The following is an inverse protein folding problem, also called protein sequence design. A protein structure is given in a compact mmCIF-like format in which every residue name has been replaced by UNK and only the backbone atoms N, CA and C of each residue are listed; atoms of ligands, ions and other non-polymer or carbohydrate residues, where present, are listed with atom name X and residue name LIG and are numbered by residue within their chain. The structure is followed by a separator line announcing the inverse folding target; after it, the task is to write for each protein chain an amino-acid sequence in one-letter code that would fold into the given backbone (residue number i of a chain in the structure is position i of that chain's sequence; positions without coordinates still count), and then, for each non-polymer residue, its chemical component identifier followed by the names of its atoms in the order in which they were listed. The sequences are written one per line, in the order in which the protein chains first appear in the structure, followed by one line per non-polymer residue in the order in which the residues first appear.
data_IF_349458224277
#
_entry.id   IF_349458224277
#
_cell.length_a   1.000
_cell.length_b   1.000
_cell.length_c   1.000
_cell.angle_alpha   90.00
_cell.angle_beta   90.00
_cell.angle_gamma   90.00
#
_symmetry.space_group_name_H-M   'P 1'
#
loop_
_entity.id
_entity.type
_entity.pdbx_description
1 polymer ?
#
# COMPACT_ATOMS: atom_id res chain seq x y z
N UNK A 1 -6.76 0.50 -26.85
CA UNK A 1 -7.16 1.48 -25.75
C UNK A 1 -7.00 2.82 -26.22
N UNK A 2 -7.89 3.96 -25.58
CA UNK A 2 -7.73 4.73 -26.01
C UNK A 2 -6.16 5.53 -25.42
N UNK A 3 -6.01 6.33 -25.46
CA UNK A 3 -4.62 7.09 -25.80
C UNK A 3 -3.78 7.10 -24.43
N UNK A 4 -4.71 7.48 -23.07
CA UNK A 4 -4.25 8.06 -21.86
C UNK A 4 -4.08 6.13 -21.27
N UNK A 5 -5.63 5.33 -21.47
CA UNK A 5 -4.94 4.13 -20.53
C UNK A 5 -3.80 3.26 -21.28
N UNK A 6 -3.43 3.41 -22.53
CA UNK A 6 -1.99 3.13 -23.19
C UNK A 6 -0.95 3.59 -22.26
N UNK A 7 -1.19 4.65 -21.89
CA UNK A 7 -0.23 5.16 -21.81
C UNK A 7 -0.13 5.08 -20.03
N UNK A 8 -0.70 4.17 -18.80
CA UNK A 8 -0.78 3.62 -17.95
C UNK A 8 -0.45 2.17 -18.14
N UNK A 9 -0.32 1.79 -19.32
CA UNK A 9 0.03 0.42 -19.82
C UNK A 9 1.63 0.68 -19.60
N UNK A 10 2.36 1.49 -20.53
CA UNK A 10 3.45 1.84 -20.60
C UNK A 10 4.58 2.19 -19.47
N UNK A 11 3.62 3.12 -18.33
CA UNK A 11 4.53 3.36 -17.43
C UNK A 11 4.34 2.47 -16.51
N UNK A 12 2.56 1.26 -16.17
CA UNK A 12 3.63 0.12 -15.04
C UNK A 12 4.44 -0.86 -15.82
N UNK A 13 5.12 -1.17 -17.86
CA UNK A 13 5.74 -1.73 -17.83
C UNK A 13 7.24 -0.85 -17.57
N UNK A 14 7.53 0.46 -17.32
CA UNK A 14 8.49 1.07 -17.17
C UNK A 14 8.40 0.86 -15.72
N UNK A 15 7.87 1.13 -14.65
CA UNK A 15 8.41 0.91 -13.45
C UNK A 15 8.47 -0.21 -12.89
N UNK A 16 8.08 -1.88 -13.44
CA UNK A 16 8.79 -2.75 -13.38
C UNK A 16 10.53 -2.93 -13.40
N UNK A 17 10.83 -2.28 -14.61
CA UNK A 17 12.44 -1.81 -14.44
C UNK A 17 13.31 -1.33 -14.46
N UNK A 18 12.89 -0.32 -13.02
CA UNK A 18 12.68 1.42 -13.00
C UNK A 18 13.27 0.78 -11.68
N UNK A 19 14.50 1.13 -11.09
CA UNK A 19 15.65 1.15 -9.98
C UNK A 19 15.29 2.31 -8.98
N UNK A 20 15.30 3.36 -9.93
CA UNK A 20 15.69 5.08 -9.17
C UNK A 20 14.35 5.13 -9.03
N UNK A 21 14.61 5.62 -7.40
CA UNK A 21 13.05 5.70 -6.85
C UNK A 21 12.66 7.38 -7.20
N UNK A 22 13.68 8.10 -7.88
CA UNK A 22 12.98 9.47 -8.30
C UNK A 22 12.04 9.42 -9.34
N UNK A 23 12.45 8.61 -10.02
CA UNK A 23 12.02 8.20 -11.30
C UNK A 23 10.57 7.17 -11.07
N UNK A 24 10.51 6.95 -10.16
CA UNK A 24 9.47 5.84 -9.84
C UNK A 24 8.48 7.10 -9.18
N UNK A 25 8.47 7.95 -8.36
CA UNK A 25 7.74 9.19 -7.66
C UNK A 25 7.10 9.94 -9.11
N UNK A 26 8.39 10.37 -10.20
CA UNK A 26 7.81 10.95 -11.31
C UNK A 26 6.45 10.41 -12.20
N UNK A 27 6.94 9.05 -12.45
CA UNK A 27 5.82 7.68 -12.84
C UNK A 27 4.55 8.01 -12.33
N UNK A 28 4.84 7.96 -10.99
CA UNK A 28 3.30 7.98 -10.11
C UNK A 28 2.69 9.27 -10.30
N UNK A 29 3.36 10.48 -10.49
CA UNK A 29 2.79 11.69 -10.44
C UNK A 29 1.56 11.80 -11.45
N UNK A 30 2.74 10.98 -13.03
CA UNK A 30 1.92 10.71 -14.27
C UNK A 30 0.53 10.14 -14.13
N UNK A 31 0.57 9.15 -13.59
CA UNK A 31 -0.42 8.48 -13.19
C UNK A 31 -1.63 8.95 -12.74
N UNK A 32 -1.02 9.90 -11.70
CA UNK A 32 -2.00 10.39 -10.48
C UNK A 32 -3.09 11.75 -11.58
N UNK A 33 -2.09 12.44 -12.58
CA UNK A 33 -2.15 13.24 -13.55
C UNK A 33 -3.16 12.96 -14.65
N UNK A 34 -3.33 11.70 -15.01
CA UNK A 34 -4.21 10.97 -15.98
C UNK A 34 -5.29 10.40 -15.07
N UNK A 35 -5.49 9.92 -13.74
CA UNK A 35 -6.82 9.46 -13.79
C UNK A 35 -7.37 11.02 -12.95
N UNK A 36 -6.56 12.40 -12.59
CA UNK A 36 -7.74 13.62 -12.35
C UNK A 36 -8.49 14.05 -13.21
N UNK A 37 -7.31 13.73 -14.84
CA UNK A 37 -8.21 13.81 -15.98
C UNK A 37 -8.80 13.27 -16.33
N UNK A 38 -9.00 12.01 -16.36
CA UNK A 38 -10.02 11.23 -17.11
C UNK A 38 -11.11 10.67 -15.99
N UNK A 39 -10.59 10.94 -14.73
CA UNK A 39 -11.86 10.11 -13.66
C UNK A 39 -12.44 8.64 -13.67
N UNK A 40 -11.73 7.98 -14.00
CA UNK A 40 -12.07 6.63 -14.31
C UNK A 40 -12.17 5.70 -12.61
N UNK A 41 -11.66 6.58 -11.98
CA UNK A 41 -12.55 6.15 -10.86
C UNK A 41 -13.02 6.99 -9.42
N UNK A 42 -14.49 7.09 -9.12
CA UNK A 42 -14.50 8.03 -8.60
C UNK A 42 -14.84 7.73 -6.74
N UNK A 43 -14.25 8.10 -5.71
CA UNK A 43 -13.83 7.44 -4.91
C UNK A 43 -15.18 8.20 -3.40
N UNK A 44 -15.68 7.39 -3.25
CA UNK A 44 -16.44 7.78 -2.30
C UNK A 44 -16.32 7.90 -0.68
N UNK A 45 -16.10 7.22 -0.19
CA UNK A 45 -15.24 7.45 1.46
C UNK A 45 -14.52 5.81 1.40
N UNK A 46 -13.55 5.96 2.37
CA UNK A 46 -12.12 4.86 2.32
C UNK A 46 -11.79 4.96 3.81
N UNK A 47 -11.17 3.89 4.13
CA UNK A 47 -9.16 4.21 5.20
C UNK A 47 -10.46 4.15 6.47
N UNK A 48 -11.60 3.56 7.03
CA UNK A 48 -12.37 3.00 7.92
C UNK A 48 -11.62 2.16 9.18
N UNK A 49 -10.90 3.18 10.52
CA UNK A 49 -10.32 2.53 11.47
C UNK A 49 -10.49 1.23 11.98
N UNK A 50 -9.21 -0.12 11.82
CA UNK A 50 -9.25 -1.10 11.89
C UNK A 50 -8.60 -1.42 13.31
N UNK A 51 -9.75 -1.79 14.40
CA UNK A 51 -8.60 -1.55 15.70
C UNK A 51 -8.15 -3.76 15.66
N UNK A 52 -7.05 -3.69 16.31
CA UNK A 52 -6.18 -4.93 16.70
C UNK A 52 -5.89 -4.94 17.89
N UNK A 53 -6.08 -6.48 18.57
CA UNK A 53 -6.62 -6.26 19.54
C UNK A 53 -5.19 -7.53 20.14
N UNK A 54 -4.20 -6.72 21.32
CA UNK A 54 -3.05 -7.91 21.34
C UNK A 54 -3.00 -8.34 23.16
N UNK A 55 -3.03 -9.08 23.66
CA UNK A 55 -2.77 -9.35 24.74
C UNK A 55 -1.60 -8.75 25.42
N UNK A 56 -1.91 -8.01 26.75
CA UNK A 56 -0.19 -7.29 27.37
C UNK A 56 0.65 -8.61 27.32
N UNK A 57 0.82 -9.92 27.36
CA UNK A 57 1.75 -10.60 27.48
C UNK A 57 2.35 -10.88 26.13
N UNK A 58 1.53 -10.74 24.91
CA UNK A 58 2.41 -10.71 23.43
C UNK A 58 3.02 -9.78 23.13
N UNK A 59 4.17 -9.86 22.96
CA UNK A 59 5.32 -9.18 22.95
C UNK A 59 5.66 -8.79 20.95
N UNK A 60 6.39 -7.71 21.39
CA UNK A 60 7.01 -7.32 19.79
C UNK A 60 5.93 -6.76 18.55
N UNK A 61 4.52 -6.77 18.91
CA UNK A 61 3.90 -5.83 17.91
C UNK A 61 3.92 -4.82 17.94
N UNK A 62 3.98 -4.22 16.40
CA UNK A 62 3.92 -2.54 16.47
C UNK A 62 2.43 -2.23 16.93
N UNK A 63 2.61 -0.84 17.66
CA UNK A 63 2.40 -0.10 18.51
C UNK A 63 1.22 0.54 17.32
N UNK A 64 1.40 0.81 15.86
CA UNK A 64 0.92 1.73 15.00
C UNK A 64 1.06 0.73 13.65
N UNK A 65 0.15 -0.02 13.75
CA UNK A 65 -0.35 -0.98 12.08
C UNK A 65 -1.13 -0.38 11.07
N UNK A 66 -1.08 -0.92 10.15
CA UNK A 66 -2.13 0.06 9.03
C UNK A 66 -3.19 -1.18 9.25
N UNK A 67 -4.32 -0.88 8.86
CA UNK A 67 -5.61 -1.91 8.86
C UNK A 67 -5.26 -2.69 7.13
N UNK A 68 -4.72 -3.84 7.57
CA UNK A 68 -4.56 -4.84 6.58
C UNK A 68 -4.94 -5.96 6.43
N UNK A 69 -5.92 -6.52 5.30
CA UNK A 69 -6.09 -7.88 5.49
C UNK A 69 -5.53 -9.08 6.02
N UNK A 70 -4.17 -8.73 5.31
CA UNK A 70 -2.55 -9.09 5.51
C UNK A 70 -2.30 -9.73 7.12
N UNK A 71 -3.27 -9.12 7.98
CA UNK A 71 -2.41 -9.06 9.56
C UNK A 71 -2.73 -10.21 9.69
N UNK A 72 -1.80 -10.90 10.65
CA UNK A 72 -0.27 -10.07 11.09
C UNK A 72 0.46 -10.65 10.22
N UNK A 73 0.55 -11.41 8.98
CA UNK A 73 1.99 -11.36 7.91
C UNK A 73 2.55 -10.28 7.30
N UNK A 74 2.07 -9.20 7.62
CA UNK A 74 2.72 -7.76 7.32
C UNK A 74 3.27 -7.18 8.20
N UNK A 75 3.27 -8.40 9.34
CA UNK A 75 3.63 -7.62 11.00
C UNK A 75 4.71 -8.42 11.07
N UNK A 76 5.52 -9.50 10.22
CA UNK A 76 6.44 -10.24 11.06
C UNK A 76 6.44 -10.98 12.55
N UNK A 77 5.04 -11.87 11.65
CA UNK A 77 4.60 -12.69 13.42
C UNK A 77 5.58 -13.31 13.56
N UNK A 78 6.34 -14.21 13.20
CA UNK A 78 7.48 -14.96 13.84
C UNK A 78 8.20 -14.26 14.54
N UNK A 79 8.47 -13.12 14.67
CA UNK A 79 9.04 -11.71 15.34
C UNK A 79 8.63 -12.08 17.05
N UNK A 80 6.89 -12.57 16.85
CA UNK A 80 6.02 -12.26 18.20
C UNK A 80 6.24 -13.53 18.94
N UNK A 81 6.44 -13.17 20.35
CA UNK A 81 6.74 -13.57 21.66
C UNK A 81 5.36 -13.75 22.45
N UNK A 82 5.22 -14.63 23.19
CA UNK A 82 4.61 -14.45 24.47
C UNK A 82 5.43 -14.41 26.32
N UNK A 83 5.21 -13.62 26.47
CA UNK A 83 6.53 -13.50 27.94
C UNK A 83 6.09 -14.85 29.17
N UNK A 84 6.74 -15.44 28.92
CA UNK A 84 6.53 -16.24 30.20
C UNK A 84 6.90 -15.91 31.89
N UNK A 85 6.06 -16.01 33.03
CA UNK A 85 6.58 -15.47 34.14
C UNK A 85 7.73 -16.03 34.56
#
# INVERSE_FOLDING_TARGET
PPADIARLQEIWDELKSTIDEKKKDQLADEVNQLHMKNIWVIGTVGGYFIPVIVKNNFRNVPERVFADPAIPDCLDPEQFFIRQK
#
